data_IF_551207518948
#
_entry.id   IF_551207518948
#
_cell.length_a   1.000
_cell.length_b   1.000
_cell.length_c   1.000
_cell.angle_alpha   90.00
_cell.angle_beta   90.00
_cell.angle_gamma   90.00
#
_symmetry.space_group_name_H-M   'P 1'
#
loop_
_entity.id
_entity.type
_entity.pdbx_description
1 polymer ?
#
# COMPACT_ATOMS: atom_id res chain seq x y z
N UNK A 1 -35.85 23.89 2.55
CA UNK A 1 -35.75 22.96 3.45
C UNK A 1 -34.69 21.46 2.68
N UNK A 2 -35.27 20.91 1.82
CA UNK A 2 -34.53 19.85 1.21
C UNK A 2 -32.98 19.31 1.25
N UNK A 3 -32.12 20.90 1.18
CA UNK A 3 -31.09 20.61 0.88
C UNK A 3 -30.37 20.38 2.38
N UNK A 4 -30.93 20.72 3.79
CA UNK A 4 -30.22 20.01 5.07
C UNK A 4 -30.54 18.47 5.15
N UNK A 5 -31.77 18.25 4.42
CA UNK A 5 -32.48 16.59 4.98
C UNK A 5 -31.09 15.52 4.17
N UNK A 6 -31.05 16.24 2.98
CA UNK A 6 -30.22 15.37 2.04
C UNK A 6 -28.43 15.32 2.65
N UNK A 7 -27.97 16.45 3.26
CA UNK A 7 -26.72 16.13 3.77
C UNK A 7 -26.93 15.35 5.13
N UNK A 8 -27.34 15.31 5.83
CA UNK A 8 -27.70 14.95 6.79
C UNK A 8 -27.50 13.34 7.11
N UNK A 9 -28.53 12.63 5.70
CA UNK A 9 -29.17 11.02 5.48
C UNK A 9 -27.67 10.93 4.89
N UNK A 10 -26.85 11.42 4.20
CA UNK A 10 -25.73 11.54 3.81
C UNK A 10 -24.79 11.05 5.10
N UNK A 11 -24.31 11.79 5.49
CA UNK A 11 -23.56 11.74 6.84
C UNK A 11 -24.23 10.05 7.61
N UNK A 12 -25.55 9.84 7.75
CA UNK A 12 -25.97 8.92 8.02
C UNK A 12 -25.35 7.82 7.61
N UNK A 13 -25.80 7.27 6.25
CA UNK A 13 -25.10 6.50 5.42
C UNK A 13 -23.15 6.28 5.45
N UNK A 14 -22.47 7.46 5.58
CA UNK A 14 -21.44 7.57 6.15
C UNK A 14 -21.15 6.64 7.74
N UNK A 15 -21.50 7.21 8.37
CA UNK A 15 -21.53 6.67 9.72
C UNK A 15 -21.80 4.83 9.66
N UNK A 16 -23.03 4.54 8.93
CA UNK A 16 -23.45 2.94 9.17
C UNK A 16 -22.35 2.36 8.50
N UNK A 17 -21.56 2.99 7.12
CA UNK A 17 -20.61 2.16 5.98
C UNK A 17 -19.72 1.66 6.91
N UNK A 18 -18.89 3.16 7.91
CA UNK A 18 -17.94 2.90 8.66
C UNK A 18 -18.08 1.39 10.00
N UNK A 19 -19.23 1.74 10.27
CA UNK A 19 -19.90 0.85 11.17
C UNK A 19 -19.69 -0.73 10.73
N UNK A 20 -19.85 -0.52 9.50
CA UNK A 20 -19.89 -2.09 9.30
C UNK A 20 -18.39 -2.21 8.91
N UNK A 21 -17.62 -1.59 8.21
CA UNK A 21 -16.07 -1.69 8.16
C UNK A 21 -15.39 -1.55 9.66
N UNK A 22 -15.53 -1.39 10.34
CA UNK A 22 -15.52 -0.96 11.55
C UNK A 22 -15.35 -3.09 12.69
N UNK A 23 -16.63 -3.32 12.17
CA UNK A 23 -17.15 -4.43 12.96
C UNK A 23 -16.09 -5.67 12.02
N UNK A 24 -16.21 -5.38 10.94
CA UNK A 24 -15.45 -6.82 9.76
C UNK A 24 -14.22 -6.83 10.30
N UNK A 25 -13.58 -5.43 9.94
CA UNK A 25 -12.01 -5.18 10.96
C UNK A 25 -11.66 -6.12 12.16
N UNK A 26 -12.82 -5.53 12.77
CA UNK A 26 -12.63 -6.16 14.00
C UNK A 26 -12.59 -7.80 14.39
N UNK A 27 -13.78 -8.58 13.91
CA UNK A 27 -13.81 -9.74 13.59
C UNK A 27 -12.85 -10.76 12.83
N UNK A 28 -11.93 -9.83 12.13
CA UNK A 28 -11.06 -10.90 11.15
C UNK A 28 -9.85 -10.34 12.30
N UNK A 29 -10.01 -9.31 12.46
CA UNK A 29 -8.61 -9.03 13.40
C UNK A 29 -8.30 -10.09 14.89
N UNK A 30 -9.43 -10.45 14.92
CA UNK A 30 -9.51 -11.35 15.89
C UNK A 30 -8.99 -13.03 15.76
N UNK A 31 -9.26 -13.41 14.38
CA UNK A 31 -9.01 -14.55 13.49
C UNK A 31 -7.77 -14.31 13.27
N UNK A 32 -7.17 -13.10 12.36
CA UNK A 32 -5.84 -13.13 12.40
C UNK A 32 -5.09 -12.93 13.09
N UNK A 33 -5.15 -12.81 14.62
CA UNK A 33 -4.65 -13.12 16.19
C UNK A 33 -3.86 -14.51 16.34
N UNK A 34 -5.47 -15.51 15.87
CA UNK A 34 -5.16 -16.99 15.96
C UNK A 34 -4.27 -17.42 15.11
N UNK A 35 -4.07 -16.87 14.13
CA UNK A 35 -3.33 -17.24 13.15
C UNK A 35 -1.95 -16.12 13.29
N UNK A 36 -1.19 -15.58 14.11
CA UNK A 36 -0.59 -14.70 13.81
C UNK A 36 0.93 -15.55 13.54
N UNK A 37 1.41 -16.36 14.22
CA UNK A 37 2.45 -17.21 13.58
C UNK A 37 2.54 -17.56 12.55
N UNK A 38 1.33 -17.72 11.90
CA UNK A 38 1.69 -18.29 9.87
C UNK A 38 2.08 -17.20 9.48
N UNK A 39 1.30 -16.00 9.78
CA UNK A 39 1.11 -14.74 9.26
C UNK A 39 2.18 -14.10 9.34
N UNK A 40 3.19 -14.28 10.64
CA UNK A 40 4.50 -13.56 10.63
C UNK A 40 6.01 -15.05 9.61
N UNK A 41 5.11 -15.65 9.90
CA UNK A 41 6.11 -16.53 9.54
C UNK A 41 6.37 -16.64 7.57
N UNK A 42 5.11 -16.22 6.89
CA UNK A 42 4.49 -15.21 5.24
C UNK A 42 5.33 -14.53 5.52
N UNK A 43 5.39 -12.97 5.99
CA UNK A 43 5.60 -11.92 6.13
C UNK A 43 7.49 -12.12 6.19
N UNK A 44 7.76 -13.02 6.80
CA UNK A 44 9.55 -13.16 7.33
C UNK A 44 9.88 -13.95 5.96
N UNK A 45 9.11 -14.70 4.75
CA UNK A 45 9.86 -16.29 4.04
C UNK A 45 10.64 -14.88 2.89
N UNK A 46 10.32 -14.00 2.39
CA UNK A 46 11.35 -12.86 1.40
C UNK A 46 12.80 -12.91 2.10
N UNK A 47 12.68 -12.54 3.60
CA UNK A 47 14.04 -12.22 4.02
C UNK A 47 14.99 -13.75 4.40
N UNK A 48 14.07 -14.44 4.79
CA UNK A 48 14.41 -15.90 4.60
C UNK A 48 15.16 -16.38 3.94
N UNK A 49 14.38 -16.48 2.37
CA UNK A 49 14.91 -16.99 1.19
C UNK A 49 16.64 -15.91 0.38
N UNK A 50 15.80 -14.42 0.62
CA UNK A 50 17.11 -13.84 0.33
C UNK A 50 18.60 -13.92 0.62
N UNK A 51 18.26 -14.68 2.33
CA UNK A 51 19.65 -14.58 2.85
C UNK A 51 19.83 -16.18 3.19
N UNK A 52 19.46 -17.24 2.25
CA UNK A 52 19.13 -18.70 2.40
C UNK A 52 20.91 -18.91 1.41
N UNK A 53 20.97 -17.95 0.15
CA UNK A 53 22.36 -18.07 -0.51
C UNK A 53 23.40 -17.99 0.09
N UNK A 54 23.76 -17.24 1.19
CA UNK A 54 25.37 -16.69 1.79
C UNK A 54 25.91 -17.63 2.17
N UNK A 55 25.34 -19.02 2.78
CA UNK A 55 26.03 -19.69 3.27
C UNK A 55 26.16 -19.25 5.45
N UNK A 56 25.58 -18.06 5.51
CA UNK A 56 26.12 -17.38 6.41
C UNK A 56 24.43 -17.35 7.66
N UNK A 57 25.03 -18.29 8.46
CA UNK A 57 23.95 -18.25 9.61
C UNK A 57 23.46 -16.89 9.97
N UNK A 58 21.86 -16.39 9.59
CA UNK A 58 21.60 -15.33 10.19
C UNK A 58 20.37 -15.44 10.91
N UNK A 59 19.93 -14.82 11.73
CA UNK A 59 18.45 -14.78 12.99
C UNK A 59 18.43 -13.36 12.93
N UNK A 60 16.46 -13.29 13.00
CA UNK A 60 16.22 -12.03 13.37
C UNK A 60 16.23 -11.62 14.71
N UNK A 61 16.58 -10.38 15.45
CA UNK A 61 16.53 -10.23 16.74
C UNK A 61 15.29 -9.67 17.59
N UNK A 62 15.24 -10.05 18.93
CA UNK A 62 14.06 -8.65 19.52
C UNK A 62 15.03 -8.05 20.51
N UNK A 63 15.19 -6.98 21.09
CA UNK A 63 15.68 -6.39 22.34
C UNK A 63 14.82 -5.88 23.24
N UNK A 64 13.53 -6.02 23.21
CA UNK A 64 12.78 -5.66 23.93
C UNK A 64 11.84 -7.06 24.65
N UNK A 65 11.95 -6.66 25.91
CA UNK A 65 10.79 -8.48 26.51
C UNK A 65 9.51 -8.45 25.80
N UNK A 66 8.53 -7.44 25.51
CA UNK A 66 7.31 -6.87 25.08
C UNK A 66 7.45 -6.79 23.42
N UNK A 67 8.29 -6.20 22.93
CA UNK A 67 8.62 -6.61 21.22
C UNK A 67 7.81 -7.51 20.76
N UNK A 68 7.97 -8.61 20.96
CA UNK A 68 7.52 -10.08 19.99
C UNK A 68 5.81 -9.92 20.27
N UNK A 69 5.36 -9.50 21.51
CA UNK A 69 4.23 -9.61 21.71
C UNK A 69 3.26 -8.36 21.04
N UNK A 70 4.08 -7.18 20.78
CA UNK A 70 3.59 -5.90 20.13
C UNK A 70 3.52 -5.97 18.87
N UNK A 71 4.68 -7.32 18.22
CA UNK A 71 4.36 -7.67 16.53
C UNK A 71 3.68 -8.27 16.31
N UNK A 72 3.60 -9.53 17.08
CA UNK A 72 2.12 -10.27 16.54
C UNK A 72 1.06 -9.65 16.66
N UNK A 73 0.88 -8.74 17.43
CA UNK A 73 -0.28 -7.66 17.32
C UNK A 73 -0.28 -6.77 16.26
N UNK A 74 0.88 -6.05 16.48
CA UNK A 74 0.87 -5.56 14.68
C UNK A 74 0.72 -6.37 13.48
N UNK A 75 1.25 -7.68 13.45
CA UNK A 75 1.29 -8.25 11.98
C UNK A 75 -0.24 -8.93 11.99
N UNK A 76 -1.24 -9.08 13.13
CA UNK A 76 -2.82 -9.89 12.85
C UNK A 76 -3.39 -8.52 12.64
N UNK A 77 -3.33 -6.84 13.45
CA UNK A 77 -3.79 -6.04 12.69
C UNK A 77 -3.71 -5.54 11.32
N UNK A 78 -2.60 -5.67 11.05
CA UNK A 78 -2.11 -5.62 9.77
C UNK A 78 -2.63 -6.41 8.46
N UNK A 79 -2.42 -7.66 8.99
CA UNK A 79 -3.08 -8.80 7.92
C UNK A 79 -4.27 -8.59 7.81
N UNK A 80 -5.69 -8.35 9.17
CA UNK A 80 -6.88 -8.01 8.73
C UNK A 80 -7.22 -6.80 8.48
N UNK A 81 -5.99 -5.59 7.95
CA UNK A 81 -6.63 -4.77 7.56
C UNK A 81 -6.56 -5.32 5.98
N UNK A 82 -5.19 -5.74 5.69
CA UNK A 82 -5.39 -6.13 4.16
C UNK A 82 -6.00 -6.85 3.93
N UNK A 83 -6.86 -8.04 4.43
CA UNK A 83 -7.58 -9.08 4.04
C UNK A 83 -8.90 -7.67 4.02
N UNK A 84 -9.38 -7.06 5.01
CA UNK A 84 -10.30 -5.96 4.92
C UNK A 84 -10.77 -4.99 3.63
N UNK A 85 -9.42 -4.49 3.42
CA UNK A 85 -9.23 -3.22 2.45
C UNK A 85 -9.93 -3.78 1.18
N UNK A 86 -10.70 -4.60 0.41
CA UNK A 86 -11.53 -5.14 -0.30
C UNK A 86 -12.60 -4.20 -0.11
N UNK A 87 -12.93 -4.80 0.71
CA UNK A 87 -14.45 -4.94 1.44
C UNK A 87 -14.76 -3.03 1.87
N UNK A 88 -13.77 -2.32 2.37
CA UNK A 88 -13.57 -1.15 3.05
C UNK A 88 -13.73 0.03 1.27
N UNK A 89 -12.62 -0.72 0.95
CA UNK A 89 -12.49 -0.10 -0.90
C UNK A 89 -14.41 0.35 -1.33
N UNK A 90 -14.85 -0.96 -1.32
CA UNK A 90 -15.89 -0.90 -2.31
C UNK A 90 -17.11 -0.11 -1.24
N UNK A 91 -17.02 -0.10 0.10
CA UNK A 91 -17.27 0.74 0.98
C UNK A 91 -17.62 2.14 0.31
N UNK A 92 -16.35 2.87 -0.04
CA UNK A 92 -15.82 3.89 0.19
C UNK A 92 -16.58 4.66 -1.62
N UNK A 93 -16.17 3.65 -2.23
CA UNK A 93 -16.91 4.02 -3.51
C UNK A 93 -18.34 3.74 -3.55
N UNK A 94 -19.00 3.68 -2.80
CA UNK A 94 -20.36 3.34 -2.51
C UNK A 94 -21.22 4.53 -2.15
N UNK A 95 -19.96 5.22 -0.98
CA UNK A 95 -20.82 6.13 -0.94
C UNK A 95 -20.24 7.22 -1.46
N UNK A 96 -19.02 7.32 -2.56
CA UNK A 96 -18.87 8.58 -3.87
C UNK A 96 -20.11 8.55 -4.69
N UNK A 97 -20.76 7.18 -4.99
CA UNK A 97 -21.28 6.85 -6.00
C UNK A 97 -22.59 7.98 -6.31
N UNK A 98 -23.52 7.76 -4.92
CA UNK A 98 -24.96 9.12 -4.59
C UNK A 98 -24.30 10.02 -5.53
N UNK A 99 -23.09 10.94 -5.08
CA UNK A 99 -23.07 12.28 -5.35
C UNK A 99 -22.30 12.59 -6.66
N UNK A 100 -22.80 11.19 -8.04
CA UNK A 100 -22.41 11.68 -9.04
C UNK A 100 -23.65 11.37 -10.04
N UNK A 101 -23.55 12.24 -10.81
CA UNK A 101 -25.03 12.28 -11.65
C UNK A 101 -25.59 10.32 -12.15
N UNK A 102 -27.05 10.45 -12.10
CA UNK A 102 -27.96 9.04 -12.44
C UNK A 102 -26.79 8.73 -13.97
N UNK A 103 -26.51 9.30 -14.93
CA UNK A 103 -26.05 9.22 -16.41
C UNK A 103 -24.32 8.08 -15.84
N UNK A 104 -24.01 8.31 -14.86
CA UNK A 104 -22.56 7.87 -14.34
C UNK A 104 -22.22 6.86 -13.14
N UNK A 105 -23.77 6.43 -12.93
CA UNK A 105 -23.32 5.27 -11.95
C UNK A 105 -23.16 4.07 -12.45
N UNK A 106 -23.45 4.02 -14.14
CA UNK A 106 -23.05 2.46 -14.70
C UNK A 106 -21.46 3.20 -14.91
N UNK A 107 -20.74 3.49 -14.59
CA UNK A 107 -19.35 4.18 -14.98
C UNK A 107 -18.66 3.55 -13.75
N UNK A 108 -19.47 4.06 -12.63
CA UNK A 108 -18.44 3.47 -11.61
C UNK A 108 -18.43 1.57 -11.19
N UNK A 109 -19.17 0.94 -11.81
CA UNK A 109 -19.13 0.06 -11.41
C UNK A 109 -17.79 -0.70 -11.93
N UNK A 110 -16.81 -0.71 -13.06
CA UNK A 110 -15.33 -1.37 -13.43
C UNK A 110 -14.62 -0.24 -12.35
N UNK A 111 -14.73 0.47 -11.37
CA UNK A 111 -14.16 1.07 -10.59
C UNK A 111 -14.44 0.34 -9.37
N UNK A 112 -15.71 -0.37 -9.08
CA UNK A 112 -16.08 -0.87 -7.83
C UNK A 112 -14.89 -2.24 -7.80
N UNK A 113 -14.43 -2.72 -9.03
CA UNK A 113 -14.10 -4.29 -9.26
C UNK A 113 -12.21 -3.57 -9.43
N UNK A 114 -11.99 -2.90 -10.02
CA UNK A 114 -10.52 -2.60 -10.27
C UNK A 114 -9.90 -2.30 -9.04
N UNK A 115 -10.17 -1.06 -8.08
CA UNK A 115 -9.95 -0.61 -7.23
C UNK A 115 -9.34 -1.80 -6.47
N UNK A 116 -10.17 -2.88 -5.91
CA UNK A 116 -9.60 -4.21 -4.87
C UNK A 116 -8.75 -4.75 -5.83
N UNK A 117 -8.85 -5.07 -6.55
CA UNK A 117 -7.58 -5.66 -7.71
C UNK A 117 -6.06 -5.19 -7.57
N UNK A 118 -6.02 -3.88 -7.67
CA UNK A 118 -5.06 -3.01 -7.97
C UNK A 118 -4.59 -3.08 -6.52
N UNK A 119 -5.14 -2.99 -5.46
CA UNK A 119 -4.67 -2.56 -3.91
C UNK A 119 -3.85 -3.86 -3.80
N UNK A 120 -4.65 -5.05 -4.35
CA UNK A 120 -3.79 -6.34 -3.86
C UNK A 120 -2.83 -6.62 -4.94
N UNK A 121 -2.80 -6.01 -5.83
CA UNK A 121 -1.78 -6.12 -7.10
C UNK A 121 -0.50 -5.36 -6.76
N UNK A 122 -0.54 -4.21 -6.25
CA UNK A 122 0.39 -3.38 -5.31
C UNK A 122 1.32 -4.11 -3.93
N UNK A 123 0.58 -4.88 -3.13
CA UNK A 123 0.94 -5.34 -1.90
C UNK A 123 1.61 -6.93 -2.64
N UNK A 124 1.08 -7.43 -3.98
CA UNK A 124 2.08 -8.69 -4.16
C UNK A 124 3.03 -8.03 -5.16
N UNK A 125 3.24 -7.00 -5.64
CA UNK A 125 4.38 -6.70 -6.07
C UNK A 125 5.68 -5.99 -5.35
N UNK A 126 4.80 -5.21 -4.08
CA UNK A 126 6.55 -5.30 -2.93
C UNK A 126 6.38 -6.43 -2.20
N UNK A 127 6.26 -7.82 -2.07
CA UNK A 127 6.05 -8.69 -1.58
C UNK A 127 7.21 -9.73 -2.42
N UNK A 128 6.39 -10.02 -3.60
CA UNK A 128 7.63 -10.92 -4.70
C UNK A 128 8.54 -10.07 -5.47
N UNK A 129 8.64 -9.05 -5.89
CA UNK A 129 9.60 -8.15 -6.49
C UNK A 129 10.75 -7.37 -5.32
N UNK A 130 9.57 -6.03 -4.69
CA UNK A 130 10.70 -5.37 -4.06
C UNK A 130 11.62 -5.34 -2.66
N UNK A 131 10.55 -6.45 -2.05
CA UNK A 131 11.18 -6.71 -1.04
C UNK A 131 12.72 -7.31 -1.02
N UNK A 132 12.77 -8.71 -2.21
CA UNK A 132 13.49 -9.42 -2.43
C UNK A 132 14.59 -8.69 -2.48
N UNK A 133 14.79 -7.84 -3.70
CA UNK A 133 15.45 -6.63 -4.11
C UNK A 133 16.44 -5.86 -2.97
N UNK A 134 15.08 -5.15 -2.66
CA UNK A 134 15.77 -4.35 -1.43
C UNK A 134 16.29 -4.91 -0.27
N UNK A 135 16.13 -6.23 0.07
CA UNK A 135 17.23 -7.33 1.30
C UNK A 135 18.57 -7.33 0.57
N UNK A 136 18.17 -7.74 -0.78
CA UNK A 136 19.86 -8.06 -1.15
C UNK A 136 20.78 -6.73 -1.58
N UNK A 137 19.87 -5.52 -1.41
CA UNK A 137 20.38 -4.15 -1.84
C UNK A 137 21.35 -3.95 0.19
N UNK A 138 20.40 -4.34 1.02
CA UNK A 138 21.23 -3.65 1.98
C UNK A 138 22.14 -4.73 2.74
N UNK A 139 21.97 -6.07 2.31
CA UNK A 139 22.77 -7.04 1.99
C UNK A 139 24.23 -6.84 1.70
N UNK A 140 24.07 -5.89 0.32
CA UNK A 140 25.73 -5.60 -0.41
C UNK A 140 26.45 -4.92 0.45
N UNK A 141 25.96 -3.76 1.21
CA UNK A 141 26.21 -3.15 2.28
C UNK A 141 27.03 -3.60 3.14
N UNK A 142 27.14 -5.27 3.83
CA UNK A 142 27.45 -6.08 4.35
C UNK A 142 28.98 -6.38 4.19
N UNK A 143 30.10 -6.31 5.02
CA UNK A 143 31.66 -6.04 4.88
C UNK A 143 32.18 -7.45 5.87
N UNK A 144 32.74 -8.24 5.26
CA UNK A 144 33.14 -8.79 6.17
C UNK A 144 34.67 -9.03 7.14
N UNK A 145 35.34 -7.83 7.15
CA UNK A 145 36.32 -7.36 7.34
C UNK A 145 37.67 -7.84 6.35
N UNK A 146 37.11 -7.59 5.33
CA UNK A 146 38.31 -7.85 4.31
C UNK A 146 39.08 -6.65 4.04
N UNK A 147 38.12 -5.76 3.99
CA UNK A 147 39.31 -4.08 3.92
C UNK A 147 38.60 -3.28 5.25
N UNK A 148 38.28 -4.02 6.55
CA UNK A 148 38.03 -2.83 7.42
C UNK A 148 38.23 -3.74 8.92
N UNK A 149 38.85 -3.15 9.78
CA UNK A 149 39.34 -3.95 10.80
C UNK A 149 38.26 -4.62 11.85
N UNK A 150 37.21 -4.68 11.86
CA UNK A 150 36.33 -4.73 11.84
C UNK A 150 35.05 -4.96 11.15
N UNK A 151 34.08 -6.63 10.91
CA UNK A 151 33.13 -7.14 10.36
C UNK A 151 32.17 -5.81 10.59
N UNK A 152 30.97 -5.56 9.58
CA UNK A 152 29.84 -5.21 9.53
C UNK A 152 28.75 -6.14 9.00
N UNK A 153 27.94 -6.58 9.43
CA UNK A 153 26.87 -7.86 9.43
C UNK A 153 25.39 -6.94 9.96
N UNK A 154 24.70 -7.20 9.33
CA UNK A 154 23.19 -7.05 9.41
C UNK A 154 22.59 -8.05 10.24
N UNK A 155 22.13 -7.64 11.33
CA UNK A 155 21.23 -8.26 12.55
C UNK A 155 20.21 -7.47 12.30
N UNK A 156 19.01 -8.01 11.94
CA UNK A 156 18.14 -7.39 11.68
C UNK A 156 17.10 -7.59 12.80
N UNK A 157 16.24 -6.63 13.21
CA UNK A 157 15.29 -6.51 14.73
C UNK A 157 14.02 -6.59 13.75
N UNK A 158 13.36 -7.99 14.23
CA UNK A 158 11.99 -8.34 14.17
C UNK A 158 10.79 -7.51 13.72
N UNK A 159 10.74 -6.60 14.69
CA UNK A 159 10.07 -5.09 14.62
C UNK A 159 10.01 -4.34 13.54
N UNK A 160 11.17 -3.83 13.42
CA UNK A 160 11.62 -3.24 12.77
C UNK A 160 11.83 -3.45 11.05
N UNK A 161 11.94 -4.83 10.79
CA UNK A 161 12.25 -5.70 9.69
C UNK A 161 10.52 -5.57 9.23
N UNK A 162 9.41 -6.01 9.72
CA UNK A 162 8.27 -6.53 9.72
C UNK A 162 7.41 -4.90 9.57
N UNK A 163 7.36 -3.76 10.53
CA UNK A 163 6.94 -2.55 10.47
C UNK A 163 7.33 -2.27 8.68
N UNK A 164 8.81 -2.56 8.18
CA UNK A 164 9.14 -2.14 6.81
C UNK A 164 8.43 -2.57 5.76
N UNK A 165 7.97 -3.65 6.18
CA UNK A 165 7.18 -4.52 5.13
C UNK A 165 5.53 -4.50 5.06
N UNK A 166 5.15 -4.05 6.00
CA UNK A 166 3.92 -4.02 6.11
C UNK A 166 3.92 -2.67 5.44
N UNK A 167 4.73 -1.17 5.93
CA UNK A 167 4.69 0.01 5.60
C UNK A 167 4.60 -0.23 4.21
N UNK A 168 5.78 -0.89 3.43
CA UNK A 168 5.82 -1.13 2.27
C UNK A 168 4.67 -1.45 1.40
N UNK A 169 4.37 -2.32 1.57
CA UNK A 169 2.61 -3.38 1.01
C UNK A 169 1.38 -2.26 0.88
N UNK A 170 1.64 -1.66 2.22
CA UNK A 170 0.51 -0.92 2.21
C UNK A 170 0.35 0.94 1.39
N UNK A 171 1.95 1.07 1.52
CA UNK A 171 2.02 2.14 0.37
C UNK A 171 2.24 1.82 -0.71
N UNK A 172 2.17 0.96 -1.26
CA UNK A 172 2.52 0.48 -2.74
C UNK A 172 0.93 0.13 -2.91
N UNK A 173 -0.05 -0.68 -1.99
CA UNK A 173 -1.67 -0.79 -2.19
C UNK A 173 -2.52 0.56 -2.17
N UNK A 174 -1.87 1.34 -1.86
CA UNK A 174 -2.82 2.86 -1.51
C UNK A 174 -2.45 4.03 -2.84
N UNK A 175 -0.90 3.74 -3.19
CA UNK A 175 -0.33 4.10 -4.82
C UNK A 175 -0.58 3.93 -5.82
N UNK A 176 -1.04 2.12 -6.13
CA UNK A 176 -2.10 1.83 -6.66
C UNK A 176 -3.78 2.22 -7.04
N UNK A 177 -4.14 2.97 -6.35
CA UNK A 177 -5.63 3.34 -6.04
C UNK A 177 -5.36 5.08 -6.94
N UNK A 178 -4.02 5.47 -7.21
CA UNK A 178 -3.74 6.59 -7.65
C UNK A 178 -4.66 6.86 -9.45
N UNK A 179 -4.00 5.79 -10.42
CA UNK A 179 -4.51 5.69 -11.44
C UNK A 179 -6.38 5.56 -11.73
N UNK A 180 -7.14 5.11 -10.38
CA UNK A 180 -8.76 5.27 -10.43
C UNK A 180 -8.78 6.20 -10.12
N UNK A 181 -8.07 6.43 -8.86
CA UNK A 181 -9.18 8.20 -8.47
C UNK A 181 -8.94 9.06 -9.96
N UNK A 182 -7.66 9.05 -10.42
CA UNK A 182 -7.44 10.16 -11.12
C UNK A 182 -8.39 10.02 -12.79
N UNK A 183 -8.02 8.77 -13.12
CA UNK A 183 -9.05 8.33 -14.30
C UNK A 183 -10.38 8.97 -13.95
N UNK A 184 -11.40 8.28 -12.55
CA UNK A 184 -12.27 8.88 -12.18
C UNK A 184 -12.62 10.53 -12.29
N UNK A 185 -11.44 11.06 -11.66
CA UNK A 185 -11.69 12.98 -11.52
C UNK A 185 -11.51 13.59 -13.25
N UNK A 186 -10.65 12.85 -13.75
CA UNK A 186 -10.68 13.55 -15.40
C UNK A 186 -12.32 12.89 -16.23
N UNK A 187 -13.11 11.79 -15.83
CA UNK A 187 -13.95 11.04 -16.17
C UNK A 187 -15.34 12.25 -16.16
N UNK A 188 -15.53 13.25 -14.67
CA UNK A 188 -16.46 13.88 -13.75
C UNK A 188 -15.72 15.22 -14.26
N UNK A 189 -14.91 15.71 -15.08
CA UNK A 189 -14.67 16.79 -15.51
C UNK A 189 -14.03 17.49 -14.59
N UNK A 190 -13.40 16.82 -13.47
CA UNK A 190 -12.53 18.18 -12.38
C UNK A 190 -11.39 18.21 -13.17
N UNK A 191 -10.82 17.42 -13.55
CA UNK A 191 -9.19 17.15 -13.92
C UNK A 191 -9.30 17.22 -15.58
N UNK A 192 -9.31 17.89 -16.37
CA UNK A 192 -8.87 17.69 -17.88
C UNK A 192 -7.48 17.29 -18.20
N UNK A 193 -7.27 16.56 -19.40
CA UNK A 193 -6.04 16.05 -19.69
C UNK A 193 -4.80 17.13 -19.65
N UNK A 194 -5.26 18.40 -20.33
CA UNK A 194 -4.63 20.07 -20.44
C UNK A 194 -3.83 20.16 -19.35
N UNK A 195 -4.71 19.88 -17.84
CA UNK A 195 -4.07 20.45 -17.07
C UNK A 195 -2.62 19.61 -16.40
N UNK A 196 -3.03 18.07 -16.51
CA UNK A 196 -2.10 17.12 -16.22
C UNK A 196 -0.85 17.20 -16.90
N UNK A 197 -0.99 17.35 -18.60
CA UNK A 197 -0.01 17.79 -19.38
C UNK A 197 0.76 18.85 -19.06
N UNK A 198 0.94 19.59 -18.94
CA UNK A 198 0.88 21.26 -18.20
C UNK A 198 1.76 20.85 -16.85
N UNK A 199 1.00 20.37 -16.07
CA UNK A 199 1.70 19.90 -14.64
C UNK A 199 2.43 18.96 -14.61
N UNK A 200 2.76 18.13 -15.44
CA UNK A 200 3.29 17.03 -15.62
C UNK A 200 4.70 16.93 -14.71
N UNK A 201 5.83 18.32 -14.71
CA UNK A 201 6.79 18.20 -13.75
C UNK A 201 6.38 18.37 -12.31
N UNK A 202 5.51 19.05 -11.91
CA UNK A 202 5.03 19.15 -10.52
C UNK A 202 4.66 17.70 -9.87
N UNK A 203 3.76 17.00 -10.84
CA UNK A 203 3.29 15.75 -10.72
C UNK A 203 4.18 14.50 -10.07
N UNK A 204 5.62 14.76 -11.04
CA UNK A 204 6.45 13.58 -10.93
C UNK A 204 7.53 14.15 -9.56
N UNK A 205 7.06 15.63 -9.38
CA UNK A 205 8.35 16.06 -7.98
C UNK A 205 7.07 15.44 -6.87
N UNK A 206 5.96 15.88 -6.58
CA UNK A 206 4.98 14.90 -6.00
C UNK A 206 5.27 13.57 -5.50
N UNK A 207 5.01 13.17 -6.60
CA UNK A 207 5.20 11.32 -6.49
C UNK A 207 6.83 11.05 -5.94
N UNK A 208 7.61 11.46 -6.50
CA UNK A 208 8.93 11.03 -5.41
C UNK A 208 8.97 11.93 -4.70
N UNK A 209 8.42 13.24 -3.97
CA UNK A 209 8.58 13.47 -2.42
C UNK A 209 7.26 12.84 -1.81
N UNK A 210 6.22 11.76 -1.99
CA UNK A 210 5.24 11.11 -1.26
C UNK A 210 6.03 9.73 -1.58
N UNK A 211 6.89 9.06 -2.20
CA UNK A 211 7.52 7.38 -1.96
C UNK A 211 8.42 7.84 -0.76
N UNK A 212 9.75 8.92 -0.74
CA UNK A 212 10.61 9.23 -0.23
C UNK A 212 9.88 9.32 1.41
N UNK A 213 8.63 9.98 1.55
CA UNK A 213 7.95 10.11 3.27
C UNK A 213 7.68 8.57 3.39
N UNK A 214 6.98 7.67 2.59
CA UNK A 214 6.43 6.51 2.40
C UNK A 214 7.26 5.91 2.66
N UNK A 215 8.47 5.21 1.59
CA UNK A 215 9.57 4.34 1.86
C UNK A 215 10.65 4.79 2.62
N UNK A 216 11.44 3.50 2.69
CA UNK A 216 12.96 3.80 3.68
C UNK A 216 13.60 4.98 1.96
N UNK A 217 15.01 5.71 2.83
CA UNK A 217 15.63 6.34 1.88
C UNK A 217 16.84 5.23 1.08
N UNK A 218 15.95 4.08 0.16
CA UNK A 218 16.67 3.52 -0.62
C UNK A 218 15.81 4.01 -2.12
N UNK A 219 17.13 3.60 -3.00
CA UNK A 219 16.61 3.74 -4.31
C UNK A 219 15.69 2.94 -4.94
N UNK A 220 15.92 1.56 -4.66
CA UNK A 220 15.06 0.52 -4.82
C UNK A 220 13.66 0.36 -4.81
N UNK A 221 13.53 0.98 -3.33
CA UNK A 221 11.81 1.45 -2.85
C UNK A 221 10.79 2.28 -3.37
N UNK A 222 12.20 3.34 -3.62
CA UNK A 222 11.42 4.90 -4.08
C UNK A 222 11.14 4.81 -5.15
N UNK A 223 12.28 4.16 -6.20
CA UNK A 223 12.08 4.26 -7.95
C UNK A 223 10.28 3.37 -7.96
N UNK A 224 10.47 2.35 -7.17
CA UNK A 224 9.51 0.83 -7.41
C UNK A 224 8.45 1.51 -6.93
N UNK A 225 7.92 2.46 -6.41
CA UNK A 225 6.79 3.08 -5.70
C UNK A 225 6.57 4.04 -7.18
N UNK A 226 7.56 5.00 -7.08
CA UNK A 226 7.30 6.14 -8.22
C UNK A 226 6.92 5.40 -9.86
N UNK A 227 7.61 4.98 -10.18
CA UNK A 227 7.64 4.22 -11.85
C UNK A 227 6.18 3.66 -11.67
N UNK A 228 5.55 2.59 -11.15
CA UNK A 228 4.24 2.30 -11.70
C UNK A 228 3.01 3.71 -11.60
N UNK A 229 3.44 5.02 -10.28
CA UNK A 229 2.95 6.21 -10.21
C UNK A 229 2.43 6.89 -11.55
N UNK A 230 4.33 6.96 -12.07
CA UNK A 230 4.45 8.28 -12.86
C UNK A 230 3.68 7.39 -14.67
N UNK A 231 3.91 5.96 -14.59
CA UNK A 231 3.21 5.55 -15.81
C UNK A 231 1.80 5.62 -16.57
N UNK A 232 1.18 5.59 -15.12
CA UNK A 232 -0.08 5.96 -14.92
C UNK A 232 -0.45 7.26 -15.23
N UNK A 233 0.05 8.30 -14.62
CA UNK A 233 -0.53 9.40 -14.72
C UNK A 233 0.12 10.05 -16.05
N UNK A 234 0.99 9.53 -16.61
CA UNK A 234 1.61 9.53 -18.28
C UNK A 234 0.31 8.98 -19.16
N UNK A 235 -0.49 7.96 -19.33
CA UNK A 235 -1.57 7.23 -19.60
C UNK A 235 -2.54 8.07 -19.48
N UNK A 236 -2.94 8.44 -18.10
CA UNK A 236 -4.10 9.61 -18.13
C UNK A 236 -3.75 10.52 -18.39
N UNK A 237 -2.72 11.27 -19.23
CA UNK A 237 -2.81 12.24 -19.54
C UNK A 237 -2.78 12.14 -21.04
N UNK A 238 -2.49 11.26 -22.08
CA UNK A 238 -2.46 10.74 -23.10
C UNK A 238 -3.74 10.03 -23.95
N UNK A 239 -4.20 9.76 -22.59
CA UNK A 239 -5.74 8.73 -23.41
C UNK A 239 -6.69 9.71 -24.03
N UNK A 240 -6.58 11.12 -23.88
CA UNK A 240 -7.15 12.13 -24.50
C UNK A 240 -7.51 12.56 -25.74
N UNK A 241 -6.16 11.61 -26.27
CA UNK A 241 -6.28 12.10 -27.78
C UNK A 241 -7.34 10.61 -28.80
N UNK A 242 -8.17 9.89 -27.95
CA UNK A 242 -8.64 8.93 -28.96
C UNK A 242 -10.39 9.66 -28.75
N UNK A 243 -10.52 10.79 -28.58
CA UNK A 243 -12.12 11.21 -28.90
C UNK A 243 -12.08 11.70 -30.00
#
# INVERSE_FOLDING_TARGET
>A
MDKETGFISHLVELRKRLIHSLIFLSVLFVICYFFSEYIYGFLVNPYAEAVRDDGIERRLIFTALQETFLTYLKVSFFAAFFITSPFILIQIWKFIAPGLYTHEKKAIMPYLIITPILFLLGGMLVYYLIMPLAIKFFLSFESLGASTNLPIQLEAKVNEYLSLVMKLIFAFGLSFQLPVVLSLLARIGVINSTFLKERRKYVVVMIFGAAAILTPPDPITQIGLAVPCLLYTSDAADDDTRV
#
